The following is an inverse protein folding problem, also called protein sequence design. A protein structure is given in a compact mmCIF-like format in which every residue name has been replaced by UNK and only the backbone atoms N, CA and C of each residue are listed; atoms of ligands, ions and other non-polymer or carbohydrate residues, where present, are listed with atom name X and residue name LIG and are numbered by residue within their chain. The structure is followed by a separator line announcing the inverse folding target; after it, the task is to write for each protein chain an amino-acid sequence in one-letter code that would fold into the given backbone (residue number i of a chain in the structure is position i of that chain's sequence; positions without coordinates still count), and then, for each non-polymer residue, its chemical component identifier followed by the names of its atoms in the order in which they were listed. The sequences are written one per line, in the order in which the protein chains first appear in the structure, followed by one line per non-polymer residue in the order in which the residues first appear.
data_IF_736127607083
#
_entry.id   IF_736127607083
#
_cell.length_a   1.000
_cell.length_b   1.000
_cell.length_c   1.000
_cell.angle_alpha   90.00
_cell.angle_beta   90.00
_cell.angle_gamma   90.00
#
_symmetry.space_group_name_H-M   'P 1'
#
loop_
_entity.id
_entity.type
_entity.pdbx_description
1 polymer ?
#
# COMPACT_ATOMS: atom_id res chain seq x y z
N UNK A 1 14.00 -3.78 33.26
CA UNK A 1 14.42 -2.43 33.34
C UNK A 1 14.06 -1.24 33.44
N UNK A 2 13.38 -0.42 33.80
CA UNK A 2 12.78 1.14 34.24
C UNK A 2 11.31 1.09 33.07
N UNK A 3 10.41 0.83 33.43
CA UNK A 3 9.24 1.36 32.79
C UNK A 3 9.19 2.84 33.78
N UNK A 4 9.73 4.02 33.03
CA UNK A 4 8.98 5.19 33.21
C UNK A 4 7.53 5.48 33.10
N UNK A 5 7.05 5.68 33.50
CA UNK A 5 5.29 5.77 33.49
C UNK A 5 5.50 7.24 32.98
N UNK A 6 5.40 7.50 31.33
CA UNK A 6 5.17 8.80 31.23
C UNK A 6 3.79 9.66 31.11
N UNK A 7 3.92 10.41 31.40
CA UNK A 7 2.40 11.00 32.04
C UNK A 7 1.73 11.42 31.03
N UNK A 8 1.04 10.99 31.00
CA UNK A 8 0.05 11.40 29.51
C UNK A 8 -1.14 12.63 29.97
N UNK A 9 -0.66 13.78 29.62
CA UNK A 9 -2.12 15.09 29.55
C UNK A 9 -3.70 13.86 28.83
N UNK A 10 -4.87 14.11 29.18
CA UNK A 10 -5.35 14.00 28.98
C UNK A 10 -7.23 15.20 28.75
N UNK A 11 -7.22 15.12 27.35
CA UNK A 11 -8.26 15.81 27.51
C UNK A 11 -9.65 15.17 26.79
N UNK A 12 -10.36 15.47 27.59
CA UNK A 12 -12.14 15.43 26.75
C UNK A 12 -12.32 15.80 25.53
N UNK A 13 -12.70 15.69 24.51
CA UNK A 13 -13.27 16.45 23.56
C UNK A 13 -14.55 16.98 23.13
N UNK A 14 -15.17 17.43 23.66
CA UNK A 14 -16.48 18.36 23.30
C UNK A 14 -16.14 19.06 21.92
N UNK A 15 -17.81 19.26 21.37
CA UNK A 15 -17.94 19.61 20.08
C UNK A 15 -17.14 21.17 20.08
N UNK A 16 -16.39 21.67 19.28
CA UNK A 16 -16.28 23.19 19.37
C UNK A 16 -14.82 23.62 20.34
N UNK A 17 -14.55 22.72 21.41
CA UNK A 17 -13.55 23.32 21.73
C UNK A 17 -11.92 23.22 21.08
N UNK A 18 -11.52 24.70 21.05
CA UNK A 18 -10.37 24.95 20.16
C UNK A 18 -8.52 23.83 20.23
N UNK A 19 -7.90 23.06 19.48
CA UNK A 19 -7.06 22.48 19.99
C UNK A 19 -5.89 23.25 20.36
N UNK A 20 -5.79 24.99 20.08
CA UNK A 20 -4.38 25.35 20.88
C UNK A 20 -5.17 25.46 22.50
N UNK A 21 -6.29 25.62 22.77
CA UNK A 21 -6.78 25.99 24.29
C UNK A 21 -6.27 23.91 25.24
N UNK A 22 -6.19 23.14 24.45
CA UNK A 22 -6.00 21.83 25.06
C UNK A 22 -4.62 21.67 25.71
N UNK A 23 -3.33 21.75 24.28
CA UNK A 23 -2.15 21.82 24.47
C UNK A 23 -1.29 22.99 24.76
N UNK A 24 -1.93 24.24 25.15
CA UNK A 24 -1.18 25.26 25.22
C UNK A 24 -0.58 26.17 23.90
N UNK A 25 0.29 26.96 23.78
CA UNK A 25 0.32 28.08 22.52
C UNK A 25 1.35 27.07 21.71
N UNK A 26 2.63 26.31 22.43
CA UNK A 26 3.77 25.63 22.22
C UNK A 26 3.98 24.37 23.08
N UNK A 27 3.05 23.23 22.88
CA UNK A 27 3.67 21.66 23.55
C UNK A 27 4.60 21.15 23.01
N UNK A 28 5.69 21.68 22.24
CA UNK A 28 6.74 20.97 21.20
C UNK A 28 6.42 19.53 20.53
N UNK A 29 7.68 19.03 20.35
CA UNK A 29 7.10 17.76 19.67
C UNK A 29 6.73 17.11 20.56
N UNK A 30 5.80 15.63 19.89
CA UNK A 30 5.54 14.58 21.08
C UNK A 30 4.78 13.09 20.17
N UNK A 31 4.18 12.21 21.16
CA UNK A 31 3.31 11.24 20.37
C UNK A 31 1.99 11.57 21.36
N UNK A 32 0.77 11.41 20.41
CA UNK A 32 -0.81 11.86 20.84
C UNK A 32 -1.33 10.39 20.78
N UNK A 33 -2.61 10.04 21.72
CA UNK A 33 -3.37 9.41 21.36
C UNK A 33 -4.64 9.62 21.50
N UNK A 34 -5.30 9.11 20.22
CA UNK A 34 -6.65 9.66 20.19
C UNK A 34 -7.91 8.72 20.48
N UNK A 35 -8.76 8.59 21.29
CA UNK A 35 -9.29 7.99 21.91
C UNK A 35 -11.18 8.08 20.93
N UNK A 36 -11.62 7.49 20.56
CA UNK A 36 -12.42 6.89 19.82
C UNK A 36 -14.27 6.62 20.28
N UNK A 37 -14.97 6.98 20.01
CA UNK A 37 -16.56 6.51 20.81
C UNK A 37 -16.52 5.02 20.45
N UNK A 38 -16.06 4.47 19.72
CA UNK A 38 -15.82 2.80 19.94
C UNK A 38 -15.14 2.36 21.05
N UNK A 39 -14.66 3.12 21.56
CA UNK A 39 -13.55 2.06 22.45
C UNK A 39 -11.62 1.99 21.62
N UNK A 40 -12.30 2.42 20.08
CA UNK A 40 -10.85 2.21 19.79
C UNK A 40 -9.82 3.44 19.45
N UNK A 41 -8.39 3.21 19.69
CA UNK A 41 -7.70 4.46 19.58
C UNK A 41 -6.19 4.65 18.53
N UNK A 42 -5.99 5.72 18.34
CA UNK A 42 -5.02 6.16 17.06
C UNK A 42 -3.43 6.64 18.09
N UNK A 43 -2.86 6.02 17.81
CA UNK A 43 -1.57 6.78 18.57
C UNK A 43 -0.60 7.60 17.34
N UNK A 44 -0.43 8.42 17.40
CA UNK A 44 0.74 9.06 16.39
C UNK A 44 1.74 10.09 16.86
N UNK A 45 2.15 10.21 16.28
CA UNK A 45 3.61 11.73 16.87
C UNK A 45 3.56 12.80 15.58
N UNK A 46 4.20 14.00 16.54
CA UNK A 46 3.90 15.04 15.80
C UNK A 46 5.04 16.06 16.20
N UNK A 47 5.96 16.60 15.34
CA UNK A 47 6.41 18.39 15.94
C UNK A 47 5.86 19.54 15.75
N UNK A 48 4.18 18.97 15.39
CA UNK A 48 3.15 20.33 15.71
C UNK A 48 2.06 20.01 16.11
N UNK A 49 1.83 19.71 17.29
CA UNK A 49 0.56 18.43 17.28
C UNK A 49 -0.84 18.91 17.47
N UNK A 50 -0.84 20.47 17.63
CA UNK A 50 -1.77 21.12 17.51
C UNK A 50 -2.91 21.48 15.79
N UNK A 51 -2.06 21.68 14.71
CA UNK A 51 -1.94 21.40 13.56
C UNK A 51 -2.39 20.33 13.27
N UNK A 52 -1.87 19.27 13.77
CA UNK A 52 -1.94 17.54 13.58
C UNK A 52 -3.15 17.37 14.02
N UNK A 53 -3.76 17.44 15.54
CA UNK A 53 -4.68 17.34 16.14
C UNK A 53 -5.79 18.24 15.20
N UNK A 54 -5.73 19.26 14.46
CA UNK A 54 -6.96 20.22 14.15
C UNK A 54 -7.08 19.20 12.84
N UNK A 55 -6.32 18.67 11.62
CA UNK A 55 -6.12 17.77 10.31
C UNK A 55 -7.08 16.56 10.94
N UNK A 56 -6.95 15.76 11.88
CA UNK A 56 -7.55 15.00 12.45
C UNK A 56 -9.06 14.67 12.80
N UNK A 57 -9.13 15.70 13.30
CA UNK A 57 -10.83 16.06 13.63
C UNK A 57 -11.72 16.59 12.33
N UNK A 58 -11.03 16.82 11.42
CA UNK A 58 -11.88 17.10 9.99
C UNK A 58 -11.83 15.97 9.44
N UNK A 59 -10.97 14.66 9.70
CA UNK A 59 -11.07 13.56 9.15
C UNK A 59 -11.93 12.49 9.93
N UNK A 60 -11.84 12.53 10.88
CA UNK A 60 -12.97 11.76 12.29
C UNK A 60 -13.49 12.30 12.90
N UNK A 61 -14.60 12.14 13.31
CA UNK A 61 -15.59 12.47 13.80
C UNK A 61 -16.20 12.17 15.12
N UNK A 62 -15.86 10.92 15.49
CA UNK A 62 -16.13 10.19 16.39
C UNK A 62 -15.04 10.00 17.41
N UNK A 63 -14.31 11.25 17.46
CA UNK A 63 -12.67 11.51 18.39
C UNK A 63 -13.01 12.01 19.54
N UNK A 64 -13.60 10.72 21.42
CA UNK A 64 -13.63 11.76 22.40
C UNK A 64 -12.94 12.22 23.11
N UNK A 65 -11.82 11.60 22.71
CA UNK A 65 -10.53 12.41 23.57
C UNK A 65 -9.24 12.08 23.23
N UNK A 66 -8.26 13.07 23.25
CA UNK A 66 -6.82 13.06 22.89
C UNK A 66 -6.49 13.12 24.16
N UNK A 67 -5.14 12.20 24.42
CA UNK A 67 -4.15 11.94 25.36
C UNK A 67 -2.55 12.23 24.54
N UNK A 68 -1.71 12.99 25.56
CA UNK A 68 -0.62 13.91 24.88
C UNK A 68 0.66 13.57 25.66
N UNK A 69 1.63 13.47 25.26
CA UNK A 69 3.12 13.75 26.12
C UNK A 69 4.17 14.34 25.03
N UNK A 70 4.81 15.45 25.70
CA UNK A 70 6.02 15.99 25.09
C UNK A 70 6.87 15.05 24.57
N UNK A 71 7.76 14.34 23.74
CA UNK A 71 8.91 14.01 23.54
C UNK A 71 9.86 14.64 22.61
N UNK A 72 11.29 14.68 22.74
CA UNK A 72 12.45 15.33 22.25
C UNK A 72 12.39 14.35 20.75
N UNK A 73 12.41 15.33 20.14
CA UNK A 73 12.14 14.73 18.15
C UNK A 73 13.13 13.57 17.73
N UNK A 74 14.30 13.37 18.50
CA UNK A 74 14.83 12.28 18.28
C UNK A 74 14.64 11.12 18.82
N UNK A 75 13.55 11.08 20.27
CA UNK A 75 12.96 9.76 20.82
C UNK A 75 11.38 9.21 20.24
N UNK A 76 11.36 10.07 19.41
CA UNK A 76 9.87 10.30 18.81
C UNK A 76 9.40 8.88 18.48
N UNK A 77 10.11 8.31 17.43
CA UNK A 77 9.83 7.09 17.00
C UNK A 77 10.01 5.60 17.75
N UNK A 78 11.03 6.05 18.84
CA UNK A 78 10.49 4.87 20.21
C UNK A 78 9.42 4.87 20.40
N UNK A 79 9.28 5.95 21.08
CA UNK A 79 8.08 6.35 22.36
C UNK A 79 6.79 5.96 21.73
N UNK A 80 6.86 6.30 20.48
CA UNK A 80 5.58 5.80 19.36
C UNK A 80 5.49 4.42 19.68
N UNK A 81 6.63 3.93 19.40
CA UNK A 81 6.46 2.29 19.06
C UNK A 81 5.94 1.78 20.23
N UNK A 82 6.93 2.27 21.58
CA UNK A 82 6.57 1.51 23.06
C UNK A 82 5.02 1.39 23.48
N UNK A 83 4.47 2.66 22.93
CA UNK A 83 3.23 3.20 23.57
C UNK A 83 2.27 2.17 22.62
N UNK A 84 2.23 1.84 21.45
CA UNK A 84 1.57 0.84 20.02
C UNK A 84 2.03 -0.26 20.68
N UNK A 85 2.97 -0.74 21.16
CA UNK A 85 3.67 -2.12 21.74
C UNK A 85 2.51 -2.77 23.08
N UNK A 86 2.64 -1.56 24.00
CA UNK A 86 1.91 -1.10 25.11
C UNK A 86 0.50 -1.65 25.07
N UNK A 87 -0.06 -0.20 24.31
CA UNK A 87 -1.78 -0.50 24.11
C UNK A 87 -1.74 -1.71 23.60
N UNK A 88 -1.70 -2.52 22.63
CA UNK A 88 -1.27 -3.72 22.02
C UNK A 88 -1.61 -4.79 22.54
N UNK A 89 -0.26 -5.23 23.67
CA UNK A 89 -0.55 -6.24 25.00
C UNK A 89 -1.42 -5.52 25.57
N UNK A 90 -1.94 -4.77 25.73
CA UNK A 90 -3.33 -4.09 26.78
C UNK A 90 -4.64 -4.76 26.18
N UNK A 91 -4.93 -5.26 24.79
CA UNK A 91 -6.03 -5.53 23.91
C UNK A 91 -6.68 -4.74 23.64
N UNK A 92 -6.01 -3.29 23.53
CA UNK A 92 -6.54 -1.88 23.11
C UNK A 92 -6.72 -2.62 21.00
N UNK A 93 -7.85 -1.76 21.00
CA UNK A 93 -8.06 -1.86 18.99
C UNK A 93 -7.44 -0.78 18.69
N UNK A 94 -6.24 -0.92 17.98
CA UNK A 94 -5.55 0.75 17.10
C UNK A 94 -6.09 1.11 15.83
N UNK A 95 -6.62 1.88 15.96
CA UNK A 95 -7.10 2.56 14.57
C UNK A 95 -5.63 3.22 13.90
N UNK A 96 -4.69 2.37 14.32
CA UNK A 96 -3.37 2.76 13.76
C UNK A 96 -3.40 1.54 12.40
N UNK A 97 -3.95 1.68 11.15
CA UNK A 97 -4.05 0.97 9.99
C UNK A 97 -3.14 0.49 9.82
N UNK A 98 -1.84 1.03 9.87
CA UNK A 98 -0.64 0.92 9.17
C UNK A 98 0.74 1.10 10.10
N UNK A 99 1.46 -0.15 9.99
CA UNK A 99 3.12 0.11 10.76
C UNK A 99 3.56 0.92 10.07
N UNK A 100 2.96 1.35 8.61
CA UNK A 100 4.24 2.73 7.93
C UNK A 100 3.80 3.89 7.95
N UNK A 101 2.40 4.17 8.84
CA UNK A 101 2.21 5.83 9.06
C UNK A 101 3.22 6.35 10.27
N UNK A 102 4.30 5.87 10.84
CA UNK A 102 5.49 6.44 11.61
C UNK A 102 6.59 6.77 10.47
N UNK A 103 7.31 7.84 11.00
CA UNK A 103 8.55 8.14 10.20
C UNK A 103 9.05 6.58 9.83
N UNK A 104 9.48 6.49 8.67
CA UNK A 104 10.01 5.69 8.30
C UNK A 104 11.74 5.67 7.99
N UNK A 105 12.89 4.96 8.45
CA UNK A 105 13.87 5.77 8.65
C UNK A 105 14.33 5.63 6.65
N UNK A 106 15.40 6.87 7.32
CA UNK A 106 15.58 7.38 5.69
C UNK A 106 15.93 6.26 4.30
N UNK A 107 15.18 6.57 3.55
CA UNK A 107 14.45 5.56 1.85
C UNK A 107 15.09 6.39 0.76
N UNK A 108 15.69 5.95 -0.02
CA UNK A 108 15.81 6.49 -1.25
C UNK A 108 14.55 6.87 -2.09
N UNK A 109 13.48 6.52 -1.73
CA UNK A 109 11.59 6.61 -1.74
C UNK A 109 11.82 7.73 -1.39
N UNK A 110 12.11 8.51 -0.42
CA UNK A 110 12.05 9.71 -0.05
C UNK A 110 12.81 11.25 -0.74
N UNK A 111 13.48 10.60 -1.45
CA UNK A 111 14.10 11.73 -2.81
C UNK A 111 12.66 12.08 -4.18
N UNK A 112 12.18 10.90 -4.11
CA UNK A 112 11.44 11.31 -5.63
C UNK A 112 9.76 11.15 -4.90
N UNK A 113 9.57 10.64 -3.86
CA UNK A 113 8.27 10.46 -2.94
C UNK A 113 8.39 11.10 -1.53
N UNK A 114 8.38 12.22 -0.90
CA UNK A 114 8.51 12.60 0.37
C UNK A 114 7.79 12.00 1.60
N UNK A 115 8.04 11.91 2.48
CA UNK A 115 7.32 10.73 3.50
C UNK A 115 6.08 11.27 3.57
N UNK A 116 5.58 12.70 4.00
CA UNK A 116 4.80 13.38 4.09
C UNK A 116 3.17 12.71 3.29
N UNK A 117 4.28 12.50 1.45
CA UNK A 117 2.92 12.00 0.65
C UNK A 117 3.17 10.27 0.83
N UNK A 118 4.02 9.94 1.07
CA UNK A 118 4.05 8.01 1.18
C UNK A 118 2.92 8.09 2.85
N UNK A 119 2.92 8.64 3.60
CA UNK A 119 2.02 8.73 5.11
C UNK A 119 0.37 9.39 4.20
N UNK A 120 0.32 10.42 3.96
CA UNK A 120 -1.10 10.57 2.75
C UNK A 120 -1.03 9.51 2.16
N UNK A 121 -0.51 8.77 0.96
CA UNK A 121 -1.32 7.69 0.77
C UNK A 121 -1.28 6.53 1.02
N UNK A 122 -0.62 6.20 2.00
CA UNK A 122 -1.06 4.92 2.56
C UNK A 122 -2.83 5.22 3.48
N UNK A 123 -2.72 6.46 3.68
CA UNK A 123 -3.96 6.48 4.65
C UNK A 123 -5.12 7.56 3.74
N UNK A 124 -5.01 6.92 2.69
CA UNK A 124 -5.90 7.46 1.86
C UNK A 124 -6.80 6.44 1.43
N UNK A 125 -8.60 6.93 1.34
CA UNK A 125 -9.47 5.99 1.43
C UNK A 125 -9.02 5.60 -0.43
N UNK A 126 -10.14 4.47 -0.59
CA UNK A 126 -9.42 4.15 -2.54
C UNK A 126 -10.04 5.58 -3.15
N UNK A 127 -11.53 5.98 -2.77
CA UNK A 127 -12.51 6.84 -3.27
C UNK A 127 -11.22 8.56 -3.31
N UNK A 128 -10.38 8.29 -2.49
CA UNK A 128 -10.21 9.87 -2.05
C UNK A 128 -8.87 9.91 -2.58
N UNK A 129 -8.29 8.56 -3.32
CA UNK A 129 -6.73 8.80 -3.33
C UNK A 129 -6.60 9.32 -4.94
N UNK A 130 -6.28 10.15 -5.07
CA UNK A 130 -5.85 10.87 -6.28
C UNK A 130 -4.80 10.16 -6.86
N UNK A 131 -4.54 9.63 -7.52
CA UNK A 131 -3.31 8.97 -8.20
C UNK A 131 -3.00 9.49 -9.19
N UNK A 132 -2.19 10.86 -9.20
CA UNK A 132 -1.73 11.87 -10.68
C UNK A 132 -0.61 10.72 -11.23
N UNK A 133 -1.30 10.55 -12.36
CA UNK A 133 -0.58 9.87 -13.51
C UNK A 133 0.24 11.13 -13.96
N UNK A 134 1.08 11.31 -14.45
CA UNK A 134 1.92 12.34 -14.88
C UNK A 134 0.84 12.25 -16.85
N UNK A 135 0.56 13.25 -17.31
CA UNK A 135 0.27 13.06 -18.50
C UNK A 135 1.37 13.34 -19.59
N UNK A 136 2.33 13.27 -19.22
CA UNK A 136 3.47 13.06 -20.65
C UNK A 136 3.78 11.79 -20.16
N UNK A 137 3.78 10.81 -19.57
CA UNK A 137 4.02 9.51 -19.39
C UNK A 137 3.15 8.22 -19.90
N UNK A 138 1.70 8.95 -19.91
CA UNK A 138 0.65 8.92 -20.58
C UNK A 138 1.00 8.83 -22.14
N UNK A 139 1.26 10.09 -22.62
CA UNK A 139 1.08 10.51 -23.77
C UNK A 139 2.42 10.05 -24.45
N UNK A 140 3.28 9.67 -23.64
CA UNK A 140 4.53 8.83 -24.28
C UNK A 140 4.57 7.36 -24.61
N UNK A 141 3.09 6.78 -23.58
CA UNK A 141 2.99 5.28 -24.00
C UNK A 141 2.05 5.63 -25.15
N UNK A 142 1.46 6.09 -25.73
CA UNK A 142 0.86 6.12 -26.54
C UNK A 142 1.54 6.40 -27.87
N UNK A 143 2.53 7.65 -28.00
CA UNK A 143 3.50 7.71 -28.93
C UNK A 143 4.18 6.16 -29.46
N UNK A 144 4.54 5.95 -28.04
CA UNK A 144 5.67 4.40 -28.63
C UNK A 144 4.40 3.39 -29.15
N UNK A 145 3.60 2.97 -28.67
CA UNK A 145 2.43 1.79 -29.41
C UNK A 145 2.30 2.48 -30.51
N UNK A 146 1.70 3.49 -30.56
CA UNK A 146 1.62 3.63 -32.40
C UNK A 146 3.17 3.44 -33.14
N UNK A 147 4.47 3.81 -32.61
CA UNK A 147 5.38 3.85 -33.64
C UNK A 147 5.60 2.14 -33.80
N UNK A 148 5.83 1.44 -32.96
CA UNK A 148 5.77 0.32 -33.10
C UNK A 148 4.61 -0.93 -32.53
N UNK A 149 3.65 -1.05 -32.50
CA UNK A 149 2.26 -1.69 -31.99
C UNK A 149 3.08 -3.43 -31.52
N UNK A 150 4.05 -3.69 -32.20
CA UNK A 150 4.07 -5.10 -31.88
C UNK A 150 5.26 -5.45 -30.69
N UNK A 151 5.79 -4.69 -30.17
CA UNK A 151 6.03 -4.30 -29.10
C UNK A 151 6.11 -5.63 -27.79
N UNK A 152 4.71 -5.71 -27.86
CA UNK A 152 4.77 -6.45 -26.98
C UNK A 152 4.49 -7.83 -27.15
N UNK A 153 4.87 -8.77 -26.71
CA UNK A 153 5.34 -10.58 -26.87
C UNK A 153 3.92 -10.91 -27.36
N UNK A 154 4.41 -11.69 -29.17
CA UNK A 154 3.08 -12.05 -29.86
C UNK A 154 2.03 -12.77 -28.71
N UNK A 155 2.38 -13.68 -28.27
CA UNK A 155 1.49 -14.78 -27.84
C UNK A 155 1.05 -13.93 -26.68
N UNK A 156 1.04 -12.82 -25.98
CA UNK A 156 0.35 -11.75 -24.93
C UNK A 156 -0.25 -11.13 -25.91
N UNK A 157 0.04 -10.84 -27.01
CA UNK A 157 -0.35 -9.51 -27.60
C UNK A 157 -2.00 -10.47 -28.43
N UNK A 158 -1.86 -11.72 -28.81
CA UNK A 158 -2.73 -12.67 -29.27
C UNK A 158 -3.49 -13.62 -28.14
N UNK A 159 -3.15 -12.84 -27.13
CA UNK A 159 -4.15 -13.36 -25.67
C UNK A 159 -5.89 -13.03 -26.02
N UNK A 160 -6.78 -13.98 -25.96
CA UNK A 160 -8.07 -14.00 -25.87
C UNK A 160 -8.65 -13.14 -25.00
N UNK A 161 -7.61 -13.00 -23.41
CA UNK A 161 -8.10 -11.97 -22.15
C UNK A 161 -7.20 -11.04 -22.15
N UNK A 162 -6.21 -10.79 -22.76
CA UNK A 162 -5.51 -9.30 -22.86
C UNK A 162 -5.95 -8.31 -22.31
N UNK A 163 -7.18 -7.83 -22.79
CA UNK A 163 -7.72 -6.83 -21.89
C UNK A 163 -7.92 -6.67 -20.77
N UNK A 164 -8.92 -8.28 -20.38
CA UNK A 164 -8.87 -8.13 -18.68
C UNK A 164 -7.78 -8.09 -17.52
N UNK A 165 -6.65 -8.44 -17.85
CA UNK A 165 -5.53 -8.40 -17.60
C UNK A 165 -4.71 -7.17 -17.52
N UNK A 166 -5.06 -6.44 -18.73
CA UNK A 166 -4.76 -5.37 -18.92
C UNK A 166 -5.52 -4.35 -18.22
N UNK A 167 -6.30 -4.55 -17.61
CA UNK A 167 -7.43 -3.64 -16.75
C UNK A 167 -6.91 -4.13 -15.37
N UNK A 168 -6.84 -5.42 -14.97
CA UNK A 168 -6.48 -5.65 -13.44
C UNK A 168 -4.95 -4.99 -13.64
N UNK A 169 -4.17 -5.42 -13.73
CA UNK A 169 -2.65 -4.76 -13.63
C UNK A 169 -2.81 -3.12 -13.80
N UNK A 170 -3.54 -2.38 -14.42
CA UNK A 170 -3.77 -0.82 -14.44
C UNK A 170 -4.79 -0.93 -12.69
N UNK A 171 -5.35 -1.61 -12.32
CA UNK A 171 -6.19 -1.19 -11.15
C UNK A 171 -5.52 -1.11 -10.47
N UNK A 172 -4.59 -2.31 -10.35
CA UNK A 172 -3.88 -2.36 -8.91
C UNK A 172 -2.66 -1.19 -9.15
N UNK A 173 -1.67 -0.98 -10.31
CA UNK A 173 -1.03 0.02 -10.26
C UNK A 173 -1.37 0.80 -9.38
N UNK A 174 -2.57 1.66 -10.43
CA UNK A 174 -3.62 2.95 -9.59
C UNK A 174 -3.63 2.68 -8.10
N UNK A 175 -4.42 1.48 -7.59
CA UNK A 175 -4.91 1.45 -6.31
C UNK A 175 -3.86 1.61 -5.26
N UNK A 176 -2.36 0.93 -5.56
CA UNK A 176 -2.01 0.04 -4.72
C UNK A 176 -0.19 0.63 -4.85
N UNK A 177 0.26 0.93 -6.13
CA UNK A 177 1.62 1.80 -6.03
C UNK A 177 1.83 3.24 -5.99
N UNK A 178 2.33 4.28 -4.65
CA UNK A 178 2.35 5.50 -4.89
C UNK A 178 3.52 5.79 -5.87
N UNK A 179 2.49 7.06 -6.78
CA UNK A 179 3.36 7.50 -7.97
C UNK A 179 4.10 6.61 -8.33
N UNK A 180 3.06 5.54 -9.29
CA UNK A 180 3.70 4.69 -10.10
C UNK A 180 4.80 5.20 -11.43
N UNK A 181 4.51 6.25 -12.19
CA UNK A 181 5.29 6.53 -13.21
C UNK A 181 6.42 7.15 -12.57
N UNK A 182 6.51 7.90 -11.80
CA UNK A 182 7.81 8.26 -10.60
C UNK A 182 9.12 6.68 -10.44
N UNK A 183 8.50 5.55 -10.19
CA UNK A 183 8.66 4.01 -9.54
C UNK A 183 8.90 3.60 -10.55
N UNK A 184 8.89 3.33 -12.14
CA UNK A 184 8.71 2.71 -13.02
C UNK A 184 10.02 2.32 -13.31
N UNK A 185 10.21 0.92 -13.27
CA UNK A 185 11.80 0.25 -13.81
C UNK A 185 12.29 0.02 -12.73
N UNK A 186 12.42 0.79 -11.25
CA UNK A 186 14.03 1.10 -10.09
C UNK A 186 12.86 0.83 -9.53
N UNK A 187 11.57 1.13 -9.10
CA UNK A 187 10.62 1.00 -7.32
C UNK A 187 10.08 -0.42 -7.99
N UNK A 188 9.06 -0.59 -9.13
CA UNK A 188 8.55 -1.91 -9.18
C UNK A 188 8.81 -1.97 -10.82
N UNK A 189 8.19 -3.30 -11.11
CA UNK A 189 8.81 -3.97 -12.62
C UNK A 189 7.77 -4.90 -13.64
N UNK A 190 7.21 -4.89 -14.60
CA UNK A 190 6.16 -5.55 -15.18
C UNK A 190 7.25 -6.46 -15.91
N UNK A 191 6.62 -7.97 -15.70
CA UNK A 191 7.66 -8.85 -16.77
C UNK A 191 6.39 -8.93 -17.53
N UNK A 192 6.57 -9.33 -18.95
CA UNK A 192 5.64 -9.81 -19.89
C UNK A 192 6.01 -10.84 -20.22
N UNK A 193 4.96 -11.79 -20.58
CA UNK A 193 5.52 -13.29 -20.82
C UNK A 193 6.34 -14.37 -20.27
N UNK A 194 6.97 -14.25 -18.83
CA UNK A 194 8.07 -14.79 -18.35
C UNK A 194 8.12 -16.35 -18.78
N UNK A 195 9.47 -15.91 -18.77
CA UNK A 195 9.41 -18.44 -18.78
C UNK A 195 9.40 -18.81 -17.70
N UNK A 196 9.30 -17.76 -15.96
CA UNK A 196 9.42 -18.14 -15.16
C UNK A 196 8.59 -19.33 -14.42
N UNK A 197 8.48 -20.72 -14.15
CA UNK A 197 7.79 -21.83 -13.98
C UNK A 197 6.91 -22.52 -15.32
N UNK A 198 7.59 -21.98 -16.17
CA UNK A 198 6.86 -22.53 -17.74
C UNK A 198 7.28 -23.59 -17.78
N UNK A 199 5.99 -24.88 -17.75
CA UNK A 199 5.36 -26.23 -18.36
C UNK A 199 4.51 -26.21 -19.67
N UNK A 200 4.36 -27.98 -19.74
CA UNK A 200 3.94 -27.94 -20.56
C UNK A 200 2.12 -27.50 -20.26
N UNK A 201 1.86 -27.25 -19.18
CA UNK A 201 0.59 -26.92 -18.32
C UNK A 201 0.83 -26.18 -17.36
N UNK A 202 1.13 -25.06 -17.55
CA UNK A 202 1.24 -23.66 -16.73
C UNK A 202 2.39 -22.64 -17.53
N UNK A 203 1.93 -21.54 -17.72
CA UNK A 203 2.20 -20.64 -18.18
C UNK A 203 1.86 -18.95 -17.53
N UNK A 204 2.92 -18.21 -17.09
CA UNK A 204 2.60 -16.96 -16.74
C UNK A 204 2.27 -15.94 -17.91
N UNK A 205 1.03 -14.93 -17.77
CA UNK A 205 1.08 -13.98 -18.87
C UNK A 205 1.94 -12.49 -18.60
N UNK A 206 2.01 -12.55 -17.29
CA UNK A 206 2.90 -11.66 -16.66
C UNK A 206 2.97 -11.43 -14.82
N UNK A 207 3.65 -10.58 -14.67
CA UNK A 207 4.07 -10.71 -13.28
C UNK A 207 4.45 -9.09 -12.92
N UNK A 208 3.59 -8.12 -11.97
CA UNK A 208 4.04 -7.53 -11.18
C UNK A 208 4.93 -7.62 -9.93
N UNK A 209 6.24 -7.08 -9.80
CA UNK A 209 7.16 -7.15 -8.77
C UNK A 209 7.89 -5.92 -8.40
N UNK A 210 8.01 -5.80 -6.80
CA UNK A 210 8.38 -4.76 -6.09
C UNK A 210 9.66 -5.85 -5.42
N UNK A 211 11.06 -4.98 -5.73
CA UNK A 211 11.83 -6.24 -5.12
C UNK A 211 12.51 -7.38 -5.60
N UNK A 212 11.82 -8.12 -4.43
CA UNK A 212 11.83 -9.88 -4.61
C UNK A 212 10.58 -10.08 -4.44
N UNK A 213 9.74 -9.83 -4.18
CA UNK A 213 8.11 -10.01 -4.27
C UNK A 213 6.85 -9.74 -5.22
N UNK A 214 6.81 -10.89 -5.94
CA UNK A 214 5.92 -10.73 -6.80
C UNK A 214 4.19 -10.46 -6.05
N UNK A 215 3.80 -8.78 -6.54
CA UNK A 215 2.53 -8.90 -5.14
C UNK A 215 0.92 -9.29 -6.65
N UNK A 216 1.65 -9.02 -7.65
CA UNK A 216 0.58 -9.32 -8.63
C UNK A 216 0.88 -10.43 -9.76
N UNK A 217 0.59 -11.60 -9.77
CA UNK A 217 0.72 -11.91 -11.15
C UNK A 217 -0.68 -13.19 -11.43
N UNK A 218 -0.44 -12.75 -12.98
CA UNK A 218 -1.34 -13.68 -13.90
C UNK A 218 -0.48 -15.10 -14.54
N UNK A 219 -1.27 -15.91 -14.62
CA UNK A 219 -0.65 -17.26 -14.86
C UNK A 219 -2.08 -18.03 -15.60
N UNK A 220 -2.01 -19.34 -16.24
CA UNK A 220 -2.94 -20.01 -16.56
C UNK A 220 -2.44 -21.34 -16.33
N UNK A 221 -3.26 -22.13 -15.52
CA UNK A 221 -2.89 -23.84 -15.85
C UNK A 221 -4.04 -24.49 -16.50
N UNK A 222 -3.57 -25.84 -16.91
CA UNK A 222 -4.45 -26.60 -18.31
C UNK A 222 -4.90 -27.60 -16.96
N UNK A 223 -6.24 -27.46 -17.48
CA UNK A 223 -7.28 -28.35 -16.55
C UNK A 223 -7.19 -29.75 -16.90
N UNK A 224 -7.90 -30.37 -16.23
CA UNK A 224 -7.96 -31.88 -16.77
C UNK A 224 -8.90 -32.15 -18.15
N UNK A 225 -9.45 -31.13 -18.33
CA UNK A 225 -10.63 -31.18 -19.81
C UNK A 225 -9.39 -30.94 -20.90
N UNK A 226 -8.06 -30.26 -20.75
CA UNK A 226 -6.76 -29.74 -21.61
C UNK A 226 -7.26 -28.13 -21.70
N UNK A 227 -8.41 -27.51 -21.34
CA UNK A 227 -8.52 -26.18 -21.38
C UNK A 227 -7.60 -25.31 -20.76
N UNK A 228 -7.61 -24.34 -20.91
CA UNK A 228 -6.77 -22.78 -19.89
C UNK A 228 -7.49 -22.64 -19.01
N UNK A 229 -7.24 -22.63 -17.96
CA UNK A 229 -7.83 -21.53 -16.74
C UNK A 229 -6.99 -20.51 -16.18
N UNK A 230 -7.68 -19.20 -16.43
CA UNK A 230 -7.28 -18.35 -15.76
C UNK A 230 -6.45 -18.05 -14.14
N UNK A 231 -5.99 -18.10 -14.22
CA UNK A 231 -5.69 -17.60 -12.24
C UNK A 231 -4.70 -16.16 -12.00
N UNK A 232 -5.27 -15.49 -11.27
CA UNK A 232 -4.54 -14.24 -10.49
C UNK A 232 -4.10 -14.52 -9.30
N UNK A 233 -3.22 -13.93 -8.81
CA UNK A 233 -2.35 -14.14 -7.57
C UNK A 233 -1.93 -12.79 -7.21
N UNK A 234 -2.52 -12.61 -6.18
CA UNK A 234 -2.21 -11.17 -5.33
C UNK A 234 -1.61 -12.08 -3.78
N UNK A 235 -0.70 -10.95 -3.60
CA UNK A 235 0.54 -11.03 -2.42
C UNK A 235 -0.08 -9.94 -1.52
N UNK A 236 -0.66 -10.05 -0.33
CA UNK A 236 -0.68 -8.65 0.60
C UNK A 236 0.08 -8.66 1.73
N UNK A 237 0.38 -7.45 2.42
CA UNK A 237 1.21 -7.69 3.84
C UNK A 237 0.31 -8.28 4.87
N UNK A 238 1.16 -9.29 6.17
CA UNK A 238 0.61 -10.10 6.82
C UNK A 238 -0.12 -9.38 7.60
N UNK A 239 -0.32 -8.50 7.50
CA UNK A 239 -1.16 -7.23 8.67
C UNK A 239 -2.92 -7.35 8.05
N UNK A 240 -2.97 -7.78 7.11
CA UNK A 240 -4.41 -8.17 6.59
C UNK A 240 -5.37 -8.70 7.85
N UNK A 241 -5.98 -8.27 8.37
CA UNK A 241 -7.17 -8.41 9.80
C UNK A 241 -8.13 -9.95 9.57
N UNK A 242 -8.02 -10.71 10.20
CA UNK A 242 -8.66 -11.92 9.97
C UNK A 242 -9.75 -11.85 10.12
N UNK A 243 -10.51 -10.51 10.57
CA UNK A 243 -12.00 -9.74 10.41
C UNK A 243 -12.60 -9.37 8.90
N UNK A 244 -11.19 -9.44 7.82
CA UNK A 244 -11.78 -8.78 6.61
C UNK A 244 -13.02 -9.84 5.86
N UNK A 245 -13.56 -9.12 5.50
CA UNK A 245 -14.87 -9.72 4.74
C UNK A 245 -14.40 -10.72 3.77
N UNK A 246 -13.51 -10.42 3.01
CA UNK A 246 -12.19 -11.02 1.96
C UNK A 246 -11.29 -11.50 2.40
N UNK A 247 -10.80 -11.69 4.01
CA UNK A 247 -9.56 -12.26 4.58
C UNK A 247 -9.70 -13.69 4.21
N UNK A 248 -10.73 -14.68 4.20
CA UNK A 248 -10.31 -15.63 3.82
C UNK A 248 -10.38 -16.52 2.74
N UNK A 249 -9.68 -15.26 1.67
CA UNK A 249 -9.52 -15.80 0.66
C UNK A 249 -8.05 -15.80 0.46
N UNK A 250 -6.98 -15.59 1.53
CA UNK A 250 -5.80 -15.39 1.81
C UNK A 250 -5.47 -16.27 2.47
N UNK A 251 -3.96 -17.24 2.43
CA UNK A 251 -4.03 -18.13 2.90
C UNK A 251 -2.06 -17.83 3.67
N UNK A 252 -1.98 -17.74 4.62
CA UNK A 252 -0.38 -17.51 5.03
C UNK A 252 0.56 -17.93 3.91
N UNK A 253 1.50 -16.87 3.63
CA UNK A 253 2.71 -17.63 2.63
C UNK A 253 4.04 -16.42 3.40
N UNK A 254 4.80 -16.52 2.54
CA UNK A 254 6.40 -16.37 3.36
C UNK A 254 7.47 -16.07 1.67
N UNK A 255 7.96 -15.01 1.70
CA UNK A 255 9.60 -14.98 0.83
C UNK A 255 10.29 -15.31 1.61
N UNK A 256 11.59 -16.12 1.66
CA UNK A 256 12.35 -16.20 1.94
C UNK A 256 13.32 -15.07 2.02
N UNK A 257 13.34 -13.91 1.29
CA UNK A 257 13.51 -12.55 1.66
C UNK A 257 13.03 -11.28 1.45
N UNK A 258 11.93 -11.58 1.51
CA UNK A 258 11.02 -10.29 2.29
C UNK A 258 9.83 -10.54 3.35
N UNK A 259 10.34 -11.90 3.77
CA UNK A 259 9.49 -11.98 5.08
C UNK A 259 7.70 -12.78 4.61
N UNK A 260 6.95 -12.72 5.58
CA UNK A 260 5.42 -13.21 5.50
C UNK A 260 5.07 -11.97 5.02
N UNK A 261 3.86 -12.68 4.06
CA UNK A 261 2.95 -12.53 3.35
C UNK A 261 1.78 -12.80 2.95
N UNK A 262 0.48 -12.60 2.64
CA UNK A 262 -0.86 -13.23 2.98
C UNK A 262 -1.17 -13.65 1.38
N UNK A 263 -1.31 -14.59 0.57
CA UNK A 263 -1.58 -14.74 -0.89
C UNK A 263 -3.14 -15.51 -1.53
N UNK A 264 -3.52 -14.63 -1.92
CA UNK A 264 -4.77 -15.19 -2.00
C UNK A 264 -4.41 -15.96 -3.93
N UNK A 265 -5.14 -16.56 -4.28
CA UNK A 265 -5.62 -17.35 -5.78
C UNK A 265 -6.62 -17.44 -6.16
N UNK A 266 -6.73 -16.11 -7.18
CA UNK A 266 -8.35 -15.80 -7.67
C UNK A 266 -8.09 -16.34 -9.01
N UNK A 267 -10.05 -16.86 -9.02
CA UNK A 267 -10.19 -17.03 -10.50
C UNK A 267 -10.48 -15.99 -11.67
N UNK A 268 -9.77 -16.47 -12.69
CA UNK A 268 -9.62 -15.65 -14.22
C UNK A 268 -9.03 -13.97 -13.50
N UNK A 269 -8.73 -13.42 -14.42
CA UNK A 269 -8.05 -12.03 -14.29
C UNK A 269 -8.73 -11.15 -14.31
N UNK A 270 -10.44 -11.05 -13.98
CA UNK A 270 -11.42 -10.11 -13.91
C UNK A 270 -11.85 -9.54 -12.00
N UNK A 271 -12.22 -8.67 -12.07
CA UNK A 271 -12.69 -8.34 -10.68
C UNK A 271 -11.85 -7.82 -9.26
N UNK A 272 -10.41 -7.61 -9.90
CA UNK A 272 -9.43 -7.20 -8.91
C UNK A 272 -10.13 -5.52 -8.51
N UNK A 273 -11.31 -5.21 -8.82
CA UNK A 273 -11.55 -3.64 -8.35
C UNK A 273 -12.58 -4.21 -7.05
N UNK A 274 -13.36 -5.06 -7.50
CA UNK A 274 -13.95 -5.68 -6.27
C UNK A 274 -13.15 -6.29 -5.57
N UNK A 275 -11.85 -7.20 -5.31
CA UNK A 275 -10.94 -7.33 -4.49
C UNK A 275 -10.48 -6.06 -3.60
N UNK A 276 -9.81 -5.07 -4.55
CA UNK A 276 -9.33 -4.24 -4.33
C UNK A 276 -10.42 -3.06 -3.29
N UNK A 277 -12.04 -3.27 -3.51
CA UNK A 277 -12.91 -1.99 -2.60
C UNK A 277 -13.10 -2.74 -1.21
N UNK A 278 -12.22 -4.14 -0.89
CA UNK A 278 -12.13 -4.07 0.70
C UNK A 278 -11.04 -3.42 1.01
N UNK A 279 -11.60 -2.16 2.39
CA UNK A 279 -10.87 -1.64 2.72
C UNK A 279 -9.67 -1.81 3.03
N UNK A 280 -9.06 -3.21 3.86
CA UNK A 280 -8.51 -3.99 4.56
C UNK A 280 -6.90 -4.64 3.98
N UNK A 281 -7.86 -4.99 2.65
CA UNK A 281 -7.16 -5.93 1.33
C UNK A 281 -6.38 -4.52 0.74
N UNK A 282 -7.61 -3.48 0.50
CA UNK A 282 -6.59 -2.58 -0.18
C UNK A 282 -5.01 -1.66 0.58
N UNK A 283 -5.75 -1.87 1.68
CA UNK A 283 -4.31 -1.42 2.73
C UNK A 283 -3.36 -2.53 2.90
N UNK A 284 -3.61 -3.60 3.09
CA UNK A 284 -2.45 -4.66 2.75
C UNK A 284 -1.56 -4.41 1.96
N UNK A 285 -2.22 -4.51 0.71
CA UNK A 285 -1.50 -4.78 -0.75
C UNK A 285 -0.79 -3.51 -0.53
N UNK A 286 -1.16 -2.05 -0.22
CA UNK A 286 -0.04 -0.43 -0.05
C UNK A 286 0.95 -1.07 1.05
N UNK A 287 0.31 -1.14 1.54
CA UNK A 287 1.56 -1.42 2.78
C UNK A 287 2.99 -2.67 2.41
N UNK A 288 1.86 -4.00 1.66
CA UNK A 288 3.47 -4.44 0.78
C UNK A 288 4.45 -3.41 -0.04
N UNK A 289 3.17 -2.89 -0.81
CA UNK A 289 4.04 -1.92 -2.03
C UNK A 289 4.91 -1.02 -1.30
N UNK A 290 4.50 -0.44 -0.79
CA UNK A 290 5.45 0.58 -0.03
C UNK A 290 6.47 0.11 0.93
N UNK A 291 6.30 -1.26 1.86
CA UNK A 291 6.63 -1.57 2.26
C UNK A 291 8.16 -2.30 1.41
N UNK A 292 8.09 -2.99 0.36
CA UNK A 292 9.18 -3.03 -0.59
C UNK A 292 9.75 -1.85 -1.42
N UNK A 293 9.11 -1.29 -1.68
CA UNK A 293 9.72 0.22 -2.70
C UNK A 293 10.66 0.97 -1.89
N UNK A 294 10.40 0.80 -0.42
CA UNK A 294 11.52 1.27 0.38
C UNK A 294 12.60 1.06 1.08
N UNK A 295 12.82 -0.49 0.36
CA UNK A 295 14.19 -1.37 0.96
C UNK A 295 14.96 -0.84 -0.42
N UNK A 296 14.53 0.23 -1.37
CA UNK A 296 15.93 0.68 -2.46
C UNK A 296 15.19 -0.21 -3.71
N UNK A 297 16.25 -0.24 -5.27
CA UNK A 297 15.92 -0.84 -6.28
C UNK A 297 15.95 -2.20 -6.56
N UNK A 298 14.65 -2.28 -7.54
CA UNK A 298 13.87 -3.83 -7.42
C UNK A 298 15.00 -4.43 -8.50
N UNK A 299 15.11 -6.00 -7.73
CA UNK A 299 16.04 -6.90 -8.05
C UNK A 299 15.86 -7.08 -9.26
N UNK A 300 14.44 -7.49 -10.20
CA UNK A 300 14.48 -7.46 -11.34
C UNK A 300 13.90 -6.61 -12.85
N UNK A 301 14.76 -5.33 -12.14
CA UNK A 301 15.05 -4.54 -13.38
C UNK A 301 15.10 -4.91 -14.92
N UNK A 302 16.04 -5.91 -15.00
CA UNK A 302 16.29 -6.10 -15.84
C UNK A 302 15.23 -7.26 -16.66
N UNK A 303 14.21 -7.47 -16.00
CA UNK A 303 12.99 -8.18 -16.87
C UNK A 303 11.99 -7.33 -17.06
N UNK A 304 12.07 -5.66 -17.01
CA UNK A 304 11.30 -4.76 -16.94
C UNK A 304 10.87 -4.75 -18.56
N UNK A 305 9.56 -5.08 -18.62
CA UNK A 305 9.00 -4.71 -20.07
C UNK A 305 7.80 -3.62 -20.42
N UNK A 306 8.79 -2.68 -20.53
CA UNK A 306 8.30 -1.04 -21.03
C UNK A 306 7.17 -1.56 -22.02
N UNK A 307 7.41 -2.33 -22.92
CA UNK A 307 5.84 -2.62 -23.91
C UNK A 307 4.48 -2.57 -22.88
N UNK A 308 4.46 -3.50 -21.86
CA UNK A 308 3.47 -3.87 -21.15
C UNK A 308 3.05 -2.82 -20.13
N UNK A 309 3.92 -1.84 -19.65
CA UNK A 309 3.60 -0.81 -18.76
C UNK A 309 3.46 0.22 -19.64
N UNK A 310 3.37 0.49 -21.00
CA UNK A 310 2.87 1.31 -21.86
C UNK A 310 1.53 1.08 -22.15
N UNK A 311 1.05 0.00 -22.31
CA UNK A 311 -0.20 -1.13 -22.19
C UNK A 311 -1.26 -0.13 -21.73
N UNK A 312 -0.48 -0.25 -19.90
CA UNK A 312 -1.08 -0.58 -18.51
C UNK A 312 -1.04 1.09 -18.77
N UNK A 313 -0.61 1.86 -18.81
CA UNK A 313 -0.23 3.05 -18.51
C UNK A 313 -1.55 3.75 -19.23
N UNK A 314 -1.82 3.76 -20.62
CA UNK A 314 -2.84 4.23 -21.37
C UNK A 314 -4.12 3.89 -20.66
N UNK A 315 -4.20 2.99 -20.16
CA UNK A 315 -5.37 2.42 -19.64
C UNK A 315 -5.67 3.35 -18.11
N UNK A 316 -4.84 3.77 -17.28
CA UNK A 316 -5.05 4.67 -16.27
C UNK A 316 -4.98 6.15 -16.70
N UNK A 317 -4.96 6.83 -17.97
CA UNK A 317 -6.04 7.87 -18.42
C UNK A 317 -6.93 7.90 -18.94
N UNK A 318 -7.39 9.03 -19.01
CA UNK A 318 -8.72 9.30 -19.54
C UNK A 318 -9.24 8.90 -20.76
#
# INVERSE_FOLDING_TARGET
MRSSSRIFRRWDMPAGLAPSVMFGSDPGPGVYVLEFADGSEYVGQSVHPISRLATHRRRYKDIVAVRFTSVDRADLDRVEQEIITGLRNEGVLLRNRTLLSQPLGKSALDAIVSQEEQAAWISADFQDADVVVAPERIELARARILADPDRLPTPMRMHPQLMEALKSIATYLYSVIPFPHETEGRGWVLSAWPSTNRTRNHRRLCTLSIQNVELLFLFEDRSENGAWEQVMVLNVAPTLPDTSELGNLFDDGAYRTAGPVKTAYLAGWHDLDDVLSDPDVLLAARELALGQLRKGRAMFSRFHSQALADEVFVRMGP
#
